data_IF_650515594663
#
_entry.id   IF_650515594663
#
_cell.length_a   1.000
_cell.length_b   1.000
_cell.length_c   1.000
_cell.angle_alpha   90.00
_cell.angle_beta   90.00
_cell.angle_gamma   90.00
#
_symmetry.space_group_name_H-M   'P 1'
#
loop_
_entity.id
_entity.type
_entity.pdbx_description
1 polymer ?
#
# COMPACT_ATOMS: atom_id res chain seq x y z
N UNK A 1 -24.80 -22.74 -6.70
CA UNK A 1 -24.02 -20.72 -6.56
C UNK A 1 -23.25 -21.07 -5.90
N UNK A 2 -21.19 -20.53 -6.02
CA UNK A 2 -20.73 -20.93 -5.03
C UNK A 2 -20.60 -19.18 -4.52
N UNK A 3 -21.27 -18.69 -3.24
CA UNK A 3 -20.82 -17.34 -3.04
C UNK A 3 -19.03 -17.03 -2.34
N UNK A 4 -18.96 -15.65 -3.12
CA UNK A 4 -17.73 -14.97 -2.48
C UNK A 4 -17.95 -13.80 -1.51
N UNK A 5 -16.91 -13.55 -0.59
CA UNK A 5 -17.20 -12.35 0.21
C UNK A 5 -15.72 -11.84 0.52
N UNK A 6 -15.90 -10.58 0.62
CA UNK A 6 -14.74 -9.63 1.54
C UNK A 6 -14.95 -9.93 2.72
N UNK A 7 -14.06 -10.25 3.93
CA UNK A 7 -13.71 -10.88 4.93
C UNK A 7 -12.90 -9.50 5.68
N UNK A 8 -11.46 -8.83 4.94
CA UNK A 8 -11.41 -8.05 5.45
C UNK A 8 -10.79 -7.34 4.68
N UNK A 9 -10.58 -6.19 5.13
CA UNK A 9 -10.06 -4.91 3.91
C UNK A 9 -8.64 -4.00 4.62
N UNK A 10 -7.90 -3.67 3.49
CA UNK A 10 -6.89 -2.85 4.28
C UNK A 10 -6.37 -1.80 3.19
N UNK A 11 -5.96 -0.60 3.76
CA UNK A 11 -5.67 0.82 3.19
C UNK A 11 -4.60 1.34 3.39
N UNK A 12 -3.65 1.77 2.46
CA UNK A 12 -2.27 2.72 2.52
C UNK A 12 -2.73 3.93 1.52
N UNK A 13 -2.71 4.82 2.34
CA UNK A 13 -2.96 6.34 1.61
C UNK A 13 -2.20 7.19 1.62
N UNK A 14 -2.41 8.42 0.94
CA UNK A 14 -1.89 10.23 1.40
C UNK A 14 -2.87 10.49 2.00
N UNK A 15 -4.11 9.66 2.66
CA UNK A 15 -5.09 10.72 3.82
C UNK A 15 -5.26 9.65 4.80
N UNK A 16 -4.53 8.84 4.99
CA UNK A 16 -4.40 7.97 6.07
C UNK A 16 -4.15 6.44 5.84
N UNK A 17 -3.75 5.62 6.86
CA UNK A 17 -3.21 4.36 6.84
C UNK A 17 -4.19 3.43 8.08
N UNK A 18 -5.14 2.42 7.34
CA UNK A 18 -6.29 1.67 8.08
C UNK A 18 -7.69 2.26 7.19
N UNK A 19 -8.81 1.58 7.26
CA UNK A 19 -9.94 1.67 6.61
C UNK A 19 -10.96 2.78 7.44
N UNK A 20 -10.72 2.83 8.71
CA UNK A 20 -10.80 3.69 9.26
C UNK A 20 -10.15 5.26 9.77
N UNK A 21 -9.33 5.17 9.10
CA UNK A 21 -8.62 6.90 9.16
C UNK A 21 -9.10 7.11 7.36
N UNK A 22 -8.85 6.30 6.50
CA UNK A 22 -9.14 6.57 5.22
C UNK A 22 -10.54 7.24 4.99
N UNK A 23 -11.37 6.23 5.56
CA UNK A 23 -12.72 6.62 5.33
C UNK A 23 -13.54 7.80 6.10
N UNK A 24 -12.97 7.90 7.16
CA UNK A 24 -12.84 9.66 8.18
C UNK A 24 -12.52 10.25 7.09
N UNK A 25 -11.32 10.19 6.49
CA UNK A 25 -10.32 11.59 5.42
C UNK A 25 -11.66 11.78 4.46
N UNK A 26 -12.22 10.56 3.68
CA UNK A 26 -12.88 11.00 2.42
C UNK A 26 -13.85 11.63 3.00
N UNK A 27 -15.12 11.46 4.46
CA UNK A 27 -15.94 11.93 5.27
C UNK A 27 -15.61 13.74 5.17
N UNK A 28 -14.13 13.93 5.62
CA UNK A 28 -13.96 15.21 6.19
C UNK A 28 -13.70 15.72 4.51
N UNK A 29 -13.71 14.98 3.54
CA UNK A 29 -13.33 16.10 2.30
C UNK A 29 -11.62 16.11 2.60
N UNK A 30 -10.65 15.62 3.10
CA UNK A 30 -9.17 16.17 3.18
C UNK A 30 -8.67 15.62 2.26
N UNK A 31 -7.61 16.46 2.15
CA UNK A 31 -7.12 16.45 0.13
C UNK A 31 -5.96 15.53 0.76
N UNK A 32 -5.47 14.83 0.26
CA UNK A 32 -3.78 14.13 0.51
C UNK A 32 -2.83 14.71 -0.49
N UNK A 33 -2.83 15.94 -1.57
CA UNK A 33 -2.37 16.72 -2.40
C UNK A 33 -1.12 17.65 -1.18
N UNK A 34 -0.23 17.16 -1.40
CA UNK A 34 1.13 18.05 -1.02
C UNK A 34 2.04 18.10 -1.58
N UNK A 35 2.89 18.72 -1.55
CA UNK A 35 4.89 19.52 -2.34
C UNK A 35 5.69 17.84 -2.08
N UNK A 36 5.81 17.47 -3.49
CA UNK A 36 5.98 16.03 -3.03
C UNK A 36 7.73 16.51 -3.10
N UNK A 37 8.11 15.17 -1.50
CA UNK A 37 10.07 15.48 -0.57
C UNK A 37 10.49 14.15 -1.43
N UNK A 38 9.69 12.95 -2.14
CA UNK A 38 10.99 11.82 -1.88
C UNK A 38 11.77 12.28 -2.89
N UNK A 39 11.65 13.30 -4.08
CA UNK A 39 12.69 13.65 -4.76
C UNK A 39 12.45 15.09 -5.29
N UNK A 40 13.55 15.49 -5.98
CA UNK A 40 13.83 16.90 -6.61
C UNK A 40 12.83 16.95 -7.86
N UNK A 41 11.59 17.99 -7.62
CA UNK A 41 11.02 18.37 -8.60
C UNK A 41 11.50 19.55 -9.91
N UNK A 42 12.40 19.59 -9.56
CA UNK A 42 13.20 21.08 -9.79
C UNK A 42 12.93 20.39 -11.57
N UNK A 43 12.41 21.37 -12.58
CA UNK A 43 12.13 21.30 -13.65
C UNK A 43 10.84 19.95 -14.82
N UNK A 44 9.97 19.91 -13.30
CA UNK A 44 8.72 19.45 -13.56
C UNK A 44 7.37 20.92 -14.06
N UNK A 45 6.63 20.20 -14.38
CA UNK A 45 5.48 21.14 -14.93
C UNK A 45 4.80 21.00 -13.46
N UNK A 46 4.41 20.57 -12.30
CA UNK A 46 3.87 20.38 -11.43
C UNK A 46 5.14 19.91 -10.06
N UNK A 47 5.18 20.52 -8.93
CA UNK A 47 5.63 19.65 -8.01
C UNK A 47 4.65 19.04 -6.84
N UNK A 48 3.84 19.10 -6.82
CA UNK A 48 2.54 18.45 -6.03
C UNK A 48 2.10 17.08 -6.70
N UNK A 49 1.76 16.22 -5.26
CA UNK A 49 1.75 14.88 -5.65
C UNK A 49 0.86 14.36 -4.13
N UNK A 50 0.66 13.11 -4.58
CA UNK A 50 0.22 12.56 -2.86
C UNK A 50 0.65 10.96 -2.31
N UNK A 51 1.73 11.95 -1.46
CA UNK A 51 2.56 11.33 -1.11
C UNK A 51 2.11 10.28 0.46
N UNK A 52 2.13 8.86 0.58
CA UNK A 52 1.77 8.21 2.09
C UNK A 52 3.39 9.43 2.71
N UNK A 53 2.04 10.17 4.40
CA UNK A 53 2.95 10.36 4.79
C UNK A 53 3.27 9.46 6.61
N UNK A 54 4.27 9.62 6.89
CA UNK A 54 4.91 8.69 8.48
C UNK A 54 4.54 6.90 7.94
N UNK A 55 4.80 6.76 7.23
CA UNK A 55 5.01 5.24 6.70
C UNK A 55 5.92 4.69 7.19
N UNK A 56 6.10 3.87 8.08
CA UNK A 56 7.32 3.29 8.63
C UNK A 56 7.51 1.61 8.36
N UNK A 57 8.12 1.54 7.38
CA UNK A 57 7.76 0.15 6.73
C UNK A 57 8.74 -1.19 7.95
N UNK A 58 9.39 -0.92 9.19
CA UNK A 58 9.75 -1.62 9.92
C UNK A 58 8.88 -2.33 10.36
N UNK A 59 7.80 -1.45 10.90
CA UNK A 59 6.10 -1.77 11.44
C UNK A 59 5.52 -3.09 10.45
N UNK A 60 5.61 -2.71 10.07
CA UNK A 60 5.22 -4.23 8.78
C UNK A 60 5.71 -5.19 8.70
N UNK A 61 7.64 -5.27 8.39
CA UNK A 61 8.03 -6.12 7.75
C UNK A 61 8.86 -6.47 8.74
N UNK A 62 8.74 -7.80 9.38
CA UNK A 62 9.66 -7.98 10.22
C UNK A 62 10.45 -9.51 9.81
N UNK A 63 10.51 -9.85 8.91
CA UNK A 63 11.41 -11.19 8.11
C UNK A 63 11.79 -10.96 7.05
N UNK A 64 11.77 -9.42 6.26
CA UNK A 64 12.19 -9.02 4.88
C UNK A 64 12.59 -7.82 5.29
N UNK A 65 14.06 -7.68 5.20
CA UNK A 65 14.65 -6.00 4.99
C UNK A 65 13.85 -5.14 4.03
N UNK A 66 13.10 -4.27 4.58
CA UNK A 66 12.71 -3.38 4.12
C UNK A 66 13.02 -2.37 2.86
N UNK A 67 14.80 -2.20 2.93
CA UNK A 67 15.83 -1.38 1.88
C UNK A 67 15.48 -2.00 0.61
N UNK A 68 15.42 -3.41 0.66
CA UNK A 68 15.60 -4.12 -0.63
C UNK A 68 14.15 -4.38 -1.23
N UNK A 69 12.95 -3.87 -0.78
CA UNK A 69 11.49 -3.84 -1.57
C UNK A 69 11.32 -2.11 -1.98
N UNK A 70 10.87 -2.14 -3.17
CA UNK A 70 10.23 -0.68 -3.70
C UNK A 70 9.29 -0.30 -2.63
N UNK A 71 8.74 0.65 -2.73
CA UNK A 71 7.80 1.36 -2.11
C UNK A 71 6.78 0.98 -2.37
N UNK A 72 6.20 0.45 -3.49
CA UNK A 72 5.20 -0.27 -4.15
C UNK A 72 4.64 -1.32 -3.30
N UNK A 73 5.46 -2.56 -3.30
CA UNK A 73 5.95 -3.68 -2.68
C UNK A 73 5.51 -3.63 -0.84
N UNK A 74 6.17 -2.34 -0.40
CA UNK A 74 5.91 -2.19 1.06
C UNK A 74 4.77 -1.81 1.45
N UNK A 75 3.91 -0.98 0.88
CA UNK A 75 2.25 -0.80 0.63
C UNK A 75 1.43 -1.43 0.77
N UNK A 76 2.06 -2.97 -0.60
CA UNK A 76 1.09 -3.72 -1.00
C UNK A 76 1.20 -4.98 0.56
N UNK A 77 2.77 -4.87 1.27
CA UNK A 77 2.66 -6.08 2.11
C UNK A 77 1.86 -5.57 3.36
N UNK A 78 2.15 -3.86 3.60
CA UNK A 78 0.84 -3.41 4.77
C UNK A 78 -0.26 -3.59 4.93
N UNK A 79 -1.00 -3.00 3.00
CA UNK A 79 -2.46 -2.98 3.13
C UNK A 79 -2.61 -4.74 3.62
N UNK A 80 -2.11 -5.76 2.89
CA UNK A 80 -2.42 -7.55 3.36
C UNK A 80 -2.30 -7.71 4.53
N UNK A 81 -1.26 -6.96 5.22
CA UNK A 81 -1.47 -7.31 6.98
C UNK A 81 -2.89 -6.67 7.91
N UNK A 82 -3.56 -5.55 7.14
CA UNK A 82 -4.36 -4.48 7.78
C UNK A 82 -5.61 -5.57 7.39
N UNK A 83 -5.79 -6.21 6.02
CA UNK A 83 -6.73 -6.88 5.93
C UNK A 83 -6.79 -8.19 6.22
N UNK A 84 -5.84 -8.81 6.56
CA UNK A 84 -5.61 -10.37 7.04
C UNK A 84 -5.89 -9.87 8.51
N UNK A 85 -5.70 -8.92 9.51
CA UNK A 85 -6.01 -8.17 10.70
C UNK A 85 -7.13 -8.11 10.92
N UNK A 86 -7.80 -7.12 9.99
CA UNK A 86 -9.38 -7.28 10.02
C UNK A 86 -10.40 -8.25 9.64
N UNK A 87 -9.81 -8.76 8.88
CA UNK A 87 -11.01 -10.57 8.87
C UNK A 87 -10.53 -11.16 9.83
N UNK A 88 -9.99 -10.65 11.06
CA UNK A 88 -10.01 -11.92 12.25
C UNK A 88 -8.93 -13.37 12.08
N UNK A 89 -8.51 -13.21 10.83
CA UNK A 89 -7.48 -14.28 10.17
C UNK A 89 -6.35 -14.74 10.95
N UNK A 90 -6.33 -15.79 11.81
CA UNK A 90 -4.41 -16.23 12.35
C UNK A 90 -3.61 -16.76 10.59
N UNK A 91 -3.00 -15.83 10.43
CA UNK A 91 -1.88 -15.59 9.58
C UNK A 91 -1.08 -17.13 9.53
N UNK A 92 -1.31 -18.13 10.76
CA UNK A 92 -0.54 -19.51 10.41
C UNK A 92 -2.14 -20.56 9.80
N UNK A 93 -3.10 -20.02 9.70
CA UNK A 93 -4.16 -20.45 8.85
C UNK A 93 -3.79 -20.54 7.55
N UNK A 94 -3.56 -19.30 6.93
CA UNK A 94 -3.13 -19.01 5.95
C UNK A 94 -2.15 -19.77 5.04
N UNK A 95 -1.41 -20.19 6.26
CA UNK A 95 -0.04 -21.02 5.56
C UNK A 95 -0.39 -22.60 5.05
N UNK A 96 -1.35 -22.82 5.75
CA UNK A 96 -1.91 -24.42 5.64
C UNK A 96 -3.11 -24.24 5.00
N UNK A 97 -3.46 -23.56 4.22
CA UNK A 97 -5.51 -23.35 3.42
C UNK A 97 -4.39 -22.89 2.02
N UNK A 98 -5.78 -23.38 1.35
CA UNK A 98 -5.65 -22.93 -0.41
C UNK A 98 -5.37 -21.40 -0.08
N UNK A 99 -4.64 -21.14 -0.56
CA UNK A 99 -4.23 -19.13 -0.43
C UNK A 99 -3.61 -18.68 -1.58
N UNK A 100 -4.22 -17.84 -1.96
CA UNK A 100 -3.37 -17.35 -3.27
C UNK A 100 -3.15 -15.43 -3.25
N UNK A 101 -2.48 -15.32 -3.80
CA UNK A 101 -1.95 -13.36 -3.56
C UNK A 101 -2.17 -13.35 -5.13
N UNK A 102 -2.63 -12.11 -5.54
CA UNK A 102 -2.94 -11.76 -6.70
C UNK A 102 -2.71 -9.89 -6.43
N UNK A 103 -1.47 -9.77 -6.71
CA UNK A 103 -0.90 -8.29 -6.50
C UNK A 103 -1.30 -7.75 -8.66
N UNK A 104 -2.08 -6.23 -8.46
CA UNK A 104 -2.23 -5.66 -9.30
C UNK A 104 -1.32 -4.40 -9.90
N UNK A 105 -0.26 -3.87 -10.44
CA UNK A 105 -0.21 -2.62 -10.45
C UNK A 105 0.08 -2.13 -11.91
N UNK A 106 -0.07 -0.77 -11.96
CA UNK A 106 -0.41 -0.15 -13.18
C UNK A 106 0.89 -0.21 -13.98
N UNK A 107 2.02 -0.30 -13.34
CA UNK A 107 3.46 -0.21 -13.92
C UNK A 107 3.94 -1.66 -14.45
N UNK A 108 3.10 -2.71 -14.17
CA UNK A 108 3.40 -3.72 -14.82
C UNK A 108 3.16 -3.88 -16.55
N UNK A 109 2.65 -2.90 -16.93
CA UNK A 109 2.31 -3.01 -18.21
C UNK A 109 2.93 -2.33 -19.78
N UNK A 110 4.34 -1.69 -18.58
CA UNK A 110 5.45 -1.14 -19.72
C UNK A 110 7.26 -1.55 -19.55
N UNK A 111 7.07 -2.43 -20.41
CA UNK A 111 8.76 -2.85 -19.97
C UNK A 111 9.69 -2.11 -20.13
N UNK A 112 9.46 -1.02 -20.09
CA UNK A 112 10.71 0.67 -20.17
C UNK A 112 11.91 0.45 -18.52
N UNK A 113 12.72 0.16 -18.72
CA UNK A 113 13.11 0.21 -17.42
C UNK A 113 12.59 1.53 -16.77
N UNK A 114 12.46 1.20 -15.22
CA UNK A 114 12.28 2.32 -14.28
C UNK A 114 13.52 3.49 -14.15
N UNK A 115 13.40 4.06 -14.29
CA UNK A 115 14.75 5.01 -14.19
C UNK A 115 15.43 5.62 -12.91
N UNK A 116 14.49 4.91 -12.23
CA UNK A 116 14.56 5.40 -10.75
C UNK A 116 14.63 3.74 -9.65
N UNK A 117 15.67 3.09 -10.86
CA UNK A 117 16.00 1.67 -9.31
C UNK A 117 17.20 1.51 -10.29
N UNK A 118 17.92 2.69 -9.43
CA UNK A 118 19.55 2.47 -9.14
C UNK A 118 20.16 2.77 -7.75
#
# INVERSE_FOLDING_TARGET
MRRVVVTGIGAVSSVGMGVKAFAQALKDGVSGVSEIRSFDTTGFASNKGCEVQGFEPEQWMQRVEPATLGRSAQFAVAAAKMAVADAGIDPRELSSSRCGVSIFSPHTVNPSPCPYVT
#
